data_IF_539110164358
#
_entry.id   IF_539110164358
#
_cell.length_a   1.000
_cell.length_b   1.000
_cell.length_c   1.000
_cell.angle_alpha   90.00
_cell.angle_beta   90.00
_cell.angle_gamma   90.00
#
_symmetry.space_group_name_H-M   'P 1'
#
loop_
_entity.id
_entity.type
_entity.pdbx_description
1 polymer ?
#
# COMPACT_ATOMS: atom_id res chain seq x y z
N UNK A 1 -15.50 -62.05 -20.10
CA UNK A 1 -14.49 -60.73 -19.95
C UNK A 1 -14.94 -59.56 -20.22
N UNK A 2 -15.93 -59.14 -19.00
CA UNK A 2 -16.11 -57.10 -19.76
C UNK A 2 -16.15 -56.70 -17.64
N UNK A 3 -14.92 -56.41 -17.29
CA UNK A 3 -14.94 -55.52 -16.25
C UNK A 3 -14.11 -54.93 -16.21
N UNK A 4 -13.53 -54.36 -16.93
CA UNK A 4 -12.84 -53.00 -17.18
C UNK A 4 -13.01 -51.41 -17.53
N UNK A 5 -13.86 -51.54 -18.07
CA UNK A 5 -14.55 -50.26 -19.12
C UNK A 5 -15.24 -49.38 -17.80
N UNK A 6 -16.07 -49.49 -16.95
CA UNK A 6 -16.99 -48.90 -16.08
C UNK A 6 -15.97 -47.77 -15.19
N UNK A 7 -15.17 -48.40 -14.86
CA UNK A 7 -13.85 -47.88 -13.68
C UNK A 7 -13.55 -46.49 -14.33
N UNK A 8 -12.67 -46.18 -15.65
CA UNK A 8 -12.53 -45.12 -16.01
C UNK A 8 -13.41 -44.03 -16.33
N UNK A 9 -14.67 -44.27 -16.42
CA UNK A 9 -15.45 -43.49 -17.11
C UNK A 9 -15.85 -42.90 -15.70
N UNK A 10 -16.14 -43.27 -14.31
CA UNK A 10 -16.57 -42.70 -13.14
C UNK A 10 -14.98 -42.12 -12.68
N UNK A 11 -14.45 -42.07 -12.87
CA UNK A 11 -13.11 -41.17 -12.04
C UNK A 11 -12.61 -40.02 -12.96
N UNK A 12 -13.28 -39.80 -14.41
CA UNK A 12 -13.39 -38.66 -15.48
C UNK A 12 -14.50 -38.04 -14.48
N UNK A 13 -15.46 -38.28 -15.10
CA UNK A 13 -17.00 -37.72 -14.00
C UNK A 13 -16.44 -37.03 -12.31
N UNK A 14 -16.34 -38.28 -11.83
CA UNK A 14 -16.17 -37.61 -10.68
C UNK A 14 -14.73 -36.49 -10.45
N UNK A 15 -13.87 -36.70 -11.25
CA UNK A 15 -12.58 -35.43 -11.39
C UNK A 15 -13.40 -34.05 -12.02
N UNK A 16 -14.23 -34.03 -12.81
CA UNK A 16 -14.57 -33.38 -13.54
C UNK A 16 -15.67 -32.58 -12.50
N UNK A 17 -16.77 -33.04 -11.81
CA UNK A 17 -17.44 -32.44 -10.63
C UNK A 17 -17.03 -32.00 -9.89
N UNK A 18 -15.37 -32.31 -9.11
CA UNK A 18 -14.89 -31.72 -8.42
C UNK A 18 -13.99 -30.51 -8.87
N UNK A 19 -13.62 -30.45 -10.23
CA UNK A 19 -13.40 -29.41 -10.96
C UNK A 19 -14.40 -27.91 -10.95
N UNK A 20 -15.40 -28.35 -11.28
CA UNK A 20 -16.56 -27.26 -10.95
C UNK A 20 -16.72 -27.03 -9.92
N UNK A 21 -16.93 -27.97 -8.87
CA UNK A 21 -16.94 -27.27 -7.33
C UNK A 21 -16.00 -26.47 -6.63
N UNK A 22 -14.59 -26.69 -7.06
CA UNK A 22 -13.73 -25.62 -6.78
C UNK A 22 -13.30 -24.67 -7.33
N UNK A 23 -14.25 -24.35 -8.57
CA UNK A 23 -14.26 -23.14 -9.30
C UNK A 23 -15.38 -22.82 -8.87
N UNK A 24 -16.48 -23.10 -8.75
CA UNK A 24 -17.65 -22.59 -7.39
C UNK A 24 -17.42 -22.32 -6.07
N UNK A 25 -16.64 -23.18 -5.48
CA UNK A 25 -16.02 -22.27 -4.45
C UNK A 25 -15.34 -21.55 -4.10
N UNK A 26 -13.96 -21.35 -5.75
CA UNK A 26 -13.24 -20.04 -5.87
C UNK A 26 -13.91 -18.91 -6.21
N UNK A 27 -14.79 -19.11 -6.97
CA UNK A 27 -15.92 -17.85 -7.07
C UNK A 27 -16.59 -17.43 -6.04
N UNK A 28 -17.44 -18.29 -5.40
CA UNK A 28 -17.87 -17.79 -3.99
C UNK A 28 -16.98 -16.90 -3.31
N UNK A 29 -16.01 -17.48 -3.40
CA UNK A 29 -14.97 -16.50 -2.23
C UNK A 29 -14.41 -15.49 -2.96
N UNK A 30 -14.68 -15.03 -4.50
CA UNK A 30 -14.50 -13.91 -4.64
C UNK A 30 -15.32 -12.84 -5.06
N UNK A 31 -16.66 -12.97 -4.12
CA UNK A 31 -17.78 -12.30 -3.95
C UNK A 31 -17.16 -11.63 -2.81
N UNK A 32 -15.62 -11.31 -2.43
CA UNK A 32 -15.67 -9.90 -1.33
C UNK A 32 -15.82 -8.60 -1.60
N UNK A 33 -17.26 -8.44 -1.65
CA UNK A 33 -18.02 -7.42 -1.47
C UNK A 33 -17.22 -5.77 -0.89
N UNK A 34 -16.12 -6.11 0.14
CA UNK A 34 -15.92 -5.24 0.75
C UNK A 34 -14.51 -6.13 1.39
N UNK A 35 -13.33 -5.29 1.76
CA UNK A 35 -12.19 -5.61 2.54
C UNK A 35 -12.35 -4.87 3.69
N UNK A 36 -11.82 -5.28 4.88
CA UNK A 36 -12.12 -4.82 5.94
C UNK A 36 -10.49 -4.61 6.89
N UNK A 37 -9.53 -3.93 6.43
CA UNK A 37 -8.43 -3.66 7.47
C UNK A 37 -8.18 -3.11 8.57
N UNK A 38 -8.07 -4.10 9.78
CA UNK A 38 -7.77 -3.74 11.17
C UNK A 38 -6.46 -2.83 11.15
N UNK A 39 -6.60 -2.07 12.21
CA UNK A 39 -5.36 -1.22 12.51
C UNK A 39 -4.40 -2.52 13.10
N UNK A 40 -4.48 -3.19 13.78
CA UNK A 40 -3.42 -4.25 13.79
C UNK A 40 -2.77 -5.24 12.74
N UNK A 41 -3.21 -4.78 11.25
CA UNK A 41 -2.86 -4.92 10.73
C UNK A 41 -2.30 -4.63 9.48
N UNK A 42 -1.97 -2.79 10.47
CA UNK A 42 -1.69 -2.20 9.65
C UNK A 42 0.25 -2.36 10.23
N UNK A 43 1.05 -2.59 8.80
CA UNK A 43 2.04 -2.36 9.59
C UNK A 43 3.04 -0.55 9.72
N UNK A 44 4.44 -0.96 10.20
CA UNK A 44 4.62 0.63 10.07
C UNK A 44 6.18 0.31 9.65
N UNK A 45 6.28 0.70 8.59
CA UNK A 45 8.04 1.03 8.47
C UNK A 45 8.28 1.97 8.56
N UNK A 46 10.15 2.29 8.98
CA UNK A 46 10.48 3.20 9.37
C UNK A 46 11.97 3.82 8.70
N UNK A 47 12.49 5.18 9.34
CA UNK A 47 13.62 5.57 8.68
C UNK A 47 13.52 6.81 10.13
N UNK A 48 15.18 7.04 10.32
CA UNK A 48 15.48 8.07 11.11
C UNK A 48 13.94 9.21 11.10
N UNK A 49 13.22 9.48 11.82
CA UNK A 49 12.63 10.39 11.95
C UNK A 49 11.27 10.69 11.28
N UNK A 50 11.01 9.51 9.92
CA UNK A 50 10.09 9.41 9.26
C UNK A 50 9.44 7.90 9.58
N UNK A 51 8.24 8.06 9.81
CA UNK A 51 7.15 6.83 9.58
C UNK A 51 5.88 6.59 9.04
N UNK A 52 6.04 5.33 8.35
CA UNK A 52 5.29 5.15 7.34
C UNK A 52 4.10 4.57 7.35
N UNK A 53 2.81 4.16 8.14
CA UNK A 53 1.84 3.48 8.30
C UNK A 53 1.44 2.96 6.56
N UNK A 54 1.34 1.48 6.27
CA UNK A 54 0.87 1.09 5.37
C UNK A 54 -0.66 0.70 5.36
N UNK A 55 -1.61 1.51 4.96
CA UNK A 55 -2.78 1.61 4.83
C UNK A 55 -3.35 0.86 4.30
N UNK A 56 -2.89 0.71 2.97
CA UNK A 56 -3.74 -0.44 1.96
C UNK A 56 -2.49 -0.53 1.05
N UNK A 57 -2.17 -1.82 0.76
CA UNK A 57 -0.79 -1.92 -0.08
C UNK A 57 -1.24 -4.05 -0.32
N UNK A 58 -0.50 -4.14 -1.52
CA UNK A 58 -0.16 -5.77 -2.24
C UNK A 58 -0.11 -6.25 -1.08
N UNK A 59 -0.10 -6.59 0.36
CA UNK A 59 0.48 -7.59 1.48
C UNK A 59 -1.09 -7.42 2.19
N UNK A 60 -1.49 -6.18 2.54
CA UNK A 60 -2.91 -6.38 3.42
C UNK A 60 -4.17 -6.23 2.72
N UNK A 61 -3.94 -6.54 1.25
CA UNK A 61 -5.23 -6.32 0.30
C UNK A 61 -5.29 -6.67 -1.03
N UNK A 62 -6.54 -7.02 -1.37
CA UNK A 62 -6.26 -7.61 -2.99
C UNK A 62 -6.36 -6.55 -3.44
N UNK A 63 -6.19 -5.31 -3.70
CA UNK A 63 -6.27 -4.07 -4.31
C UNK A 63 -4.95 -3.90 -5.02
N UNK A 64 -4.98 -4.04 -6.38
CA UNK A 64 -3.85 -3.46 -7.62
C UNK A 64 -4.06 -2.82 -8.04
N UNK A 65 -4.70 -1.37 -7.59
CA UNK A 65 -5.06 -0.22 -8.00
C UNK A 65 -4.12 1.23 -7.33
N UNK A 66 -4.02 0.83 -5.93
CA UNK A 66 -3.56 2.01 -4.94
C UNK A 66 -2.44 1.31 -4.30
N UNK A 67 -1.94 1.92 -3.76
CA UNK A 67 -1.24 1.45 -2.11
C UNK A 67 -1.59 2.96 -1.77
N UNK A 68 -1.64 3.04 -0.56
CA UNK A 68 -2.35 4.23 0.70
C UNK A 68 -1.52 4.29 1.81
N UNK A 69 -0.69 5.29 2.22
CA UNK A 69 0.26 4.84 3.54
C UNK A 69 0.04 6.45 4.29
N UNK A 70 -0.02 6.31 5.18
CA UNK A 70 0.61 7.71 6.52
C UNK A 70 1.28 7.76 6.60
N UNK A 71 2.02 8.91 6.64
CA UNK A 71 3.10 9.44 6.75
C UNK A 71 3.37 10.48 7.42
N UNK A 72 3.91 10.15 9.11
CA UNK A 72 4.47 11.25 10.17
C UNK A 72 6.17 11.43 9.95
N UNK A 73 6.23 12.88 9.60
CA UNK A 73 7.83 13.42 9.57
C UNK A 73 8.07 14.39 10.80
N UNK A 74 9.20 13.84 11.54
CA UNK A 74 9.29 14.85 12.99
C UNK A 74 9.76 16.19 12.43
N UNK A 75 10.42 16.70 13.40
CA UNK A 75 10.92 18.22 13.20
C UNK A 75 11.95 18.16 13.01
N UNK A 76 12.96 18.36 11.86
CA UNK A 76 13.98 18.66 11.51
C UNK A 76 14.64 17.76 10.95
N UNK A 77 13.30 16.59 10.53
CA UNK A 77 13.74 15.44 9.50
C UNK A 77 13.31 15.74 7.83
N UNK A 78 13.49 14.48 7.23
CA UNK A 78 13.34 15.10 6.07
C UNK A 78 13.11 13.53 5.17
N UNK A 79 12.31 12.98 4.19
CA UNK A 79 11.86 12.15 3.38
C UNK A 79 12.77 12.52 2.12
N UNK A 80 13.93 12.44 1.74
CA UNK A 80 14.60 12.82 0.15
C UNK A 80 13.86 12.87 -1.02
N UNK A 81 14.61 13.80 -2.03
CA UNK A 81 13.86 13.91 -3.11
C UNK A 81 14.25 12.63 -3.64
N UNK A 82 12.82 12.31 -4.63
CA UNK A 82 12.68 10.66 -5.37
C UNK A 82 12.09 11.12 -5.85
N UNK A 83 11.73 9.79 -7.84
CA UNK A 83 10.70 10.05 -8.28
C UNK A 83 10.20 8.38 -8.37
N UNK A 84 9.06 8.61 -8.90
CA UNK A 84 8.57 7.20 -9.31
C UNK A 84 8.53 6.96 -11.07
N UNK A 85 8.73 6.33 -11.94
CA UNK A 85 8.89 6.07 -12.61
C UNK A 85 7.44 5.89 -13.86
N UNK A 86 6.81 5.07 -12.60
CA UNK A 86 5.16 4.84 -13.77
C UNK A 86 4.03 4.53 -12.69
N UNK A 87 4.32 5.30 -11.55
CA UNK A 87 3.52 5.77 -10.59
C UNK A 87 2.94 7.54 -10.84
N UNK A 88 1.72 7.79 -10.85
CA UNK A 88 1.55 8.82 -10.29
C UNK A 88 1.32 8.84 -8.18
N UNK A 89 1.62 9.99 -7.51
CA UNK A 89 0.97 10.01 -6.51
C UNK A 89 0.52 11.47 -6.01
N UNK A 90 -0.67 11.21 -4.73
CA UNK A 90 -1.98 12.17 -4.49
C UNK A 90 -1.23 12.44 -2.91
N UNK A 91 -0.62 13.54 -2.53
CA UNK A 91 -0.20 13.57 -1.11
C UNK A 91 -1.60 14.40 -0.55
N UNK A 92 -1.67 14.05 0.51
CA UNK A 92 -2.78 15.39 1.75
C UNK A 92 -2.21 15.87 2.88
N UNK A 93 -1.80 16.81 3.08
CA UNK A 93 -1.57 17.09 4.51
C UNK A 93 -2.52 17.02 5.29
N UNK A 94 -2.39 16.34 6.41
CA UNK A 94 -3.43 16.21 7.74
C UNK A 94 -3.10 17.27 8.75
N UNK A 95 -1.84 17.26 9.23
CA UNK A 95 -1.70 17.81 10.26
C UNK A 95 -0.14 18.97 9.95
N UNK A 96 0.48 19.76 10.42
CA UNK A 96 1.17 20.55 10.71
C UNK A 96 1.95 21.30 9.29
N UNK A 97 3.08 21.74 9.36
CA UNK A 97 3.52 22.42 8.51
C UNK A 97 5.15 22.19 7.55
N UNK A 98 5.00 21.76 6.45
CA UNK A 98 6.43 21.32 5.83
C UNK A 98 6.17 22.30 4.46
N UNK A 99 7.76 21.71 3.88
CA UNK A 99 7.61 22.49 2.59
C UNK A 99 8.22 20.99 1.44
N UNK A 100 7.20 20.86 0.67
CA UNK A 100 7.84 20.02 -0.84
C UNK A 100 9.46 20.47 -1.08
N UNK A 101 10.19 19.42 -1.29
CA UNK A 101 11.42 19.58 -2.34
C UNK A 101 11.16 18.88 -3.76
N UNK A 102 11.07 20.00 -4.10
CA UNK A 102 10.43 19.56 -5.77
C UNK A 102 11.90 19.39 -6.57
N UNK A 103 12.05 19.81 -7.72
CA UNK A 103 12.92 19.23 -8.73
C UNK A 103 14.13 20.57 -8.60
N UNK A 104 13.73 21.45 -8.63
CA UNK A 104 14.73 23.21 -8.45
C UNK A 104 13.98 24.21 -7.38
N UNK A 105 13.24 23.67 -6.80
CA UNK A 105 12.71 24.72 -6.00
C UNK A 105 12.19 23.99 -4.57
N UNK A 106 11.64 24.91 -3.67
CA UNK A 106 11.28 24.08 -2.44
C UNK A 106 9.69 24.83 -2.37
N UNK A 107 8.52 24.71 -1.72
CA UNK A 107 7.07 24.76 -1.60
C UNK A 107 6.38 24.54 -0.34
N UNK A 108 5.86 25.50 0.13
CA UNK A 108 5.36 25.26 1.33
C UNK A 108 3.92 24.53 1.45
N UNK A 109 3.54 23.81 1.96
CA UNK A 109 2.85 22.54 2.28
C UNK A 109 2.13 22.39 3.70
N UNK A 110 0.86 22.74 3.56
CA UNK A 110 0.84 22.86 5.11
C UNK A 110 -1.39 21.81 5.20
N UNK A 111 -1.12 22.06 6.49
CA UNK A 111 -2.47 20.87 6.70
C UNK A 111 -3.61 21.82 5.86
N UNK A 112 -4.14 20.80 5.16
CA UNK A 112 -5.73 20.90 4.17
C UNK A 112 -4.82 20.96 2.58
N UNK A 113 -3.80 21.04 2.51
CA UNK A 113 -3.13 21.27 1.24
C UNK A 113 -3.34 19.64 0.46
N UNK A 114 -3.48 20.23 -0.88
CA UNK A 114 -3.09 18.77 -1.41
C UNK A 114 -2.41 19.11 -2.85
N UNK A 115 -1.47 18.29 -3.03
CA UNK A 115 -0.11 18.06 -4.54
C UNK A 115 -0.32 16.53 -4.98
N UNK A 116 -0.56 16.63 -6.21
CA UNK A 116 -0.70 15.76 -7.20
C UNK A 116 0.70 15.69 -7.67
N UNK A 117 2.05 14.11 -8.01
CA UNK A 117 2.66 14.37 -8.77
C UNK A 117 2.70 13.27 -9.97
N UNK A 118 3.51 13.86 -10.92
CA UNK A 118 3.07 13.33 -12.40
C UNK A 118 3.99 11.66 -12.31
N UNK A 119 3.99 10.77 -13.26
CA UNK A 119 4.82 9.54 -13.04
C UNK A 119 6.59 11.04 -13.74
N UNK A 120 7.31 9.98 -12.91
CA UNK A 120 8.68 10.91 -13.18
C UNK A 120 8.87 12.14 -12.51
N UNK A 121 7.72 12.59 -11.59
CA UNK A 121 8.07 14.36 -11.12
C UNK A 121 8.87 13.79 -9.94
N UNK A 122 10.06 14.79 -9.60
CA UNK A 122 10.95 14.56 -8.51
C UNK A 122 10.63 15.53 -7.68
N UNK A 123 10.02 14.50 -6.24
CA UNK A 123 9.42 15.38 -5.31
C UNK A 123 10.31 14.58 -3.73
N UNK A 124 10.17 15.18 -2.76
CA UNK A 124 10.16 14.93 -1.24
C UNK A 124 9.50 15.93 -0.46
N UNK A 125 9.98 15.78 0.98
CA UNK A 125 9.24 16.37 2.03
C UNK A 125 10.55 16.60 3.11
N UNK A 126 10.31 18.25 3.53
CA UNK A 126 11.01 18.65 4.50
C UNK A 126 10.01 19.00 5.84
N UNK A 127 10.39 18.95 7.03
CA UNK A 127 9.83 19.24 8.41
C UNK A 127 10.92 20.33 9.14
N UNK A 128 10.46 21.12 8.53
CA UNK A 128 11.28 22.34 8.88
C UNK A 128 10.89 23.08 10.30
N UNK A 129 9.69 22.81 10.59
CA UNK A 129 9.08 23.36 11.60
C UNK A 129 9.82 22.57 13.10
N UNK A 130 8.60 22.92 14.17
CA UNK A 130 8.73 22.84 15.19
C UNK A 130 7.96 21.35 15.46
N UNK A 131 6.50 21.53 14.51
CA UNK A 131 5.38 20.55 15.13
C UNK A 131 5.88 19.11 14.46
N UNK A 132 5.18 18.05 14.73
CA UNK A 132 4.80 17.47 13.79
C UNK A 132 4.36 17.59 12.42
N UNK A 133 4.78 17.06 11.38
CA UNK A 133 3.99 16.92 10.43
C UNK A 133 3.35 15.69 9.91
N UNK A 134 1.91 15.58 9.15
CA UNK A 134 1.66 14.32 8.41
C UNK A 134 0.91 14.61 7.45
N UNK A 135 0.98 13.55 6.40
CA UNK A 135 0.22 13.70 5.26
C UNK A 135 -0.21 11.92 4.96
N UNK A 136 -1.24 11.75 4.11
CA UNK A 136 -1.49 10.53 3.54
C UNK A 136 -1.37 10.45 1.86
N UNK A 137 -0.76 9.51 1.44
CA UNK A 137 -0.13 9.42 0.16
C UNK A 137 -1.13 7.88 -0.65
N UNK A 138 -1.25 8.60 -1.59
CA UNK A 138 -1.95 7.38 -2.38
C UNK A 138 -1.22 7.37 -3.48
N UNK A 139 -0.42 6.42 -4.06
CA UNK A 139 0.23 6.09 -4.98
C UNK A 139 -0.49 4.89 -6.12
N UNK A 140 -0.47 5.65 -7.62
CA UNK A 140 -1.17 4.71 -8.28
C UNK A 140 -0.32 4.57 -9.76
N UNK A 141 0.00 3.01 -10.44
CA UNK A 141 -0.27 2.34 -9.71
C UNK A 141 0.68 1.84 -8.83
N UNK A 142 -0.35 0.77 -7.96
CA UNK A 142 0.88 0.63 -6.48
C UNK A 142 1.90 0.15 -6.64
N UNK A 143 2.87 0.86 -5.36
CA UNK A 143 4.26 0.64 -4.96
C UNK A 143 4.02 -0.07 -3.71
N UNK A 144 5.34 -1.41 -3.72
CA UNK A 144 5.53 -1.97 -2.27
C UNK A 144 6.96 -0.95 -1.71
N UNK A 145 6.80 0.12 -0.60
CA UNK A 145 7.61 0.64 -0.32
C UNK A 145 8.19 0.19 0.46
N UNK A 146 8.87 -0.63 0.80
CA UNK A 146 9.50 -1.38 1.54
C UNK A 146 11.29 -1.73 1.10
N UNK A 147 11.46 -1.22 0.59
CA UNK A 147 12.29 -0.95 -0.30
C UNK A 147 13.05 0.31 -0.22
N UNK A 148 12.27 1.34 0.85
CA UNK A 148 12.78 2.34 0.85
C UNK A 148 13.12 2.96 2.46
N UNK A 149 12.56 1.70 3.06
CA UNK A 149 12.87 1.52 4.55
C UNK A 149 13.68 0.71 5.05
N UNK A 150 14.63 1.23 5.65
CA UNK A 150 15.51 0.42 6.55
C UNK A 150 15.07 -0.74 7.56
N UNK A 151 14.17 -0.41 8.50
CA UNK A 151 13.82 -1.37 9.51
C UNK A 151 12.06 -1.59 9.31
N UNK A 152 11.91 -2.86 9.25
CA UNK A 152 10.39 -3.22 9.56
C UNK A 152 10.31 -2.96 10.95
N UNK A 153 9.37 -1.95 11.73
CA UNK A 153 9.00 -1.72 13.17
C UNK A 153 8.60 -2.99 13.44
N UNK A 154 9.29 -3.92 14.28
CA UNK A 154 8.02 -4.87 14.58
C UNK A 154 7.27 -4.83 16.13
N UNK A 155 5.95 -5.27 15.88
CA UNK A 155 5.01 -4.77 16.60
C UNK A 155 5.36 -3.91 18.15
N UNK A 156 5.07 -2.43 17.77
CA UNK A 156 4.94 -1.72 18.63
C UNK A 156 3.01 -2.04 19.02
N UNK A 157 2.99 -2.57 20.55
CA UNK A 157 1.89 -2.45 21.04
C UNK A 157 1.52 -1.22 21.19
N UNK A 158 0.89 -0.76 20.49
CA UNK A 158 0.22 0.64 21.02
C UNK A 158 -0.71 0.40 22.19
N UNK A 159 -0.11 1.24 23.62
CA UNK A 159 -0.75 1.08 24.60
C UNK A 159 -1.87 2.34 24.73
#
# INVERSE_FOLDING_TARGET
MRKGFYKKKDIKLQNFTAKIILAYIKNLNNNKIMEFIKKEEIKILSNPGVESLQLLNSKNSTSNRVTITKVTVQPGFKQPRHKHEKSEQIWIALNGNGKLLLKDCEKSFSSGDVVRFEDGDIHGLKNDSHDIFEYISVTSPPIDFSYAYKEESGERNVR
#
